data_IF_359724142601
#
_entry.id   IF_359724142601
#
_cell.length_a   1.000
_cell.length_b   1.000
_cell.length_c   1.000
_cell.angle_alpha   90.00
_cell.angle_beta   90.00
_cell.angle_gamma   90.00
#
_symmetry.space_group_name_H-M   'P 1'
#
loop_
_entity.id
_entity.type
_entity.pdbx_description
1 polymer ?
#
# COMPACT_ATOMS: atom_id res chain seq x y z
N UNK A 1 -3.44 13.26 -7.14
CA UNK A 1 -4.01 12.62 -5.78
C UNK A 1 -4.39 13.78 -4.96
N UNK A 2 -5.19 13.55 -3.51
CA UNK A 2 -5.69 14.43 -2.67
C UNK A 2 -4.45 15.16 -1.75
N UNK A 3 -4.98 16.22 -1.32
CA UNK A 3 -3.97 17.00 -0.64
C UNK A 3 -3.91 16.11 0.67
N UNK A 4 -2.55 15.72 1.05
CA UNK A 4 -2.54 14.42 2.26
C UNK A 4 -3.38 15.57 3.76
N UNK A 5 -3.55 16.74 3.81
CA UNK A 5 -4.85 17.00 5.13
C UNK A 5 -6.14 16.66 4.51
N UNK A 6 -6.13 16.28 3.39
CA UNK A 6 -8.00 16.03 2.91
C UNK A 6 -7.97 14.29 3.67
N UNK A 7 -6.64 13.35 3.06
CA UNK A 7 -6.50 12.18 3.40
C UNK A 7 -6.61 12.07 5.08
N UNK A 8 -6.13 12.46 5.73
CA UNK A 8 -5.91 12.66 7.33
C UNK A 8 -6.13 13.77 8.04
N UNK A 9 -7.57 14.62 7.63
CA UNK A 9 -7.67 15.39 8.36
C UNK A 9 -7.82 15.48 10.32
N UNK A 10 -7.78 14.51 10.71
CA UNK A 10 -7.57 14.30 12.06
C UNK A 10 -6.05 14.27 12.40
N UNK A 11 -4.91 13.79 11.78
CA UNK A 11 -3.85 13.36 12.20
C UNK A 11 -3.05 15.11 13.10
N UNK A 12 -3.84 16.31 13.03
CA UNK A 12 -3.51 17.61 13.53
C UNK A 12 -4.50 17.35 14.89
N UNK A 13 -4.58 17.51 16.05
CA UNK A 13 -5.76 18.00 17.09
C UNK A 13 -5.19 18.85 17.79
N UNK A 14 -5.88 19.82 18.81
CA UNK A 14 -5.70 21.46 18.89
C UNK A 14 -5.72 21.06 20.55
N UNK A 15 -4.83 21.30 21.13
CA UNK A 15 -5.12 21.42 22.58
C UNK A 15 -6.08 22.78 23.57
N UNK A 16 -6.48 22.52 24.52
CA UNK A 16 -7.23 23.20 25.09
C UNK A 16 -6.28 24.85 25.26
N UNK A 17 -5.26 24.72 25.07
CA UNK A 17 -3.91 26.64 24.79
C UNK A 17 -4.53 26.79 23.13
N UNK A 18 -4.87 25.62 22.27
CA UNK A 18 -5.28 25.73 20.73
C UNK A 18 -3.53 25.35 20.08
N UNK A 19 -2.74 25.06 21.29
CA UNK A 19 -1.79 23.76 20.13
C UNK A 19 -2.28 23.10 19.34
N UNK A 20 -1.23 22.85 18.30
CA UNK A 20 -1.61 21.93 17.15
C UNK A 20 -0.67 21.05 17.81
N UNK A 21 -0.99 19.32 17.44
CA UNK A 21 0.44 17.90 18.34
C UNK A 21 -0.41 17.30 17.19
N UNK A 22 0.77 16.81 16.55
CA UNK A 22 0.00 15.58 15.54
C UNK A 22 0.09 14.72 15.83
N UNK A 23 -0.99 13.63 16.01
CA UNK A 23 -1.40 12.49 15.96
C UNK A 23 -0.68 11.05 15.30
N UNK A 24 -0.22 10.04 15.69
CA UNK A 24 -0.07 9.29 14.68
C UNK A 24 -0.72 8.25 13.84
N UNK A 25 -0.65 8.66 12.81
CA UNK A 25 -1.57 7.57 11.85
C UNK A 25 -1.23 6.15 11.72
N UNK A 26 -1.88 5.32 11.21
CA UNK A 26 -1.63 3.66 11.29
C UNK A 26 -2.40 3.00 10.19
N UNK A 27 -3.76 3.97 9.52
CA UNK A 27 -4.36 3.41 8.46
C UNK A 27 -3.69 3.32 7.70
N UNK A 28 -3.25 2.74 6.78
CA UNK A 28 -2.75 2.89 5.04
C UNK A 28 -3.61 3.10 4.35
N UNK A 29 -5.27 2.55 4.32
CA UNK A 29 -5.72 2.57 3.11
C UNK A 29 -6.40 3.54 2.96
N UNK A 30 -6.88 4.89 4.09
CA UNK A 30 -7.19 6.45 3.05
C UNK A 30 -6.02 6.69 1.90
N UNK A 31 -4.35 6.45 2.54
CA UNK A 31 -3.54 6.71 2.07
C UNK A 31 -3.41 5.95 0.39
N UNK A 32 -3.85 4.84 0.26
CA UNK A 32 -3.51 3.96 -0.87
C UNK A 32 -4.61 5.01 -1.83
N UNK A 33 -5.88 4.75 -1.23
CA UNK A 33 -7.04 5.06 -2.10
C UNK A 33 -6.46 6.40 -2.46
N UNK A 34 -6.09 7.46 -1.51
CA UNK A 34 -5.63 8.71 -2.29
C UNK A 34 -4.88 8.59 -3.48
N UNK A 35 -4.25 8.05 -4.23
CA UNK A 35 -3.58 7.49 -5.02
C UNK A 35 -4.32 8.18 -6.58
N UNK A 36 -5.20 7.53 -6.38
CA UNK A 36 -6.59 7.77 -7.72
C UNK A 36 -6.87 6.72 -8.34
N UNK A 37 -6.15 4.95 -7.85
CA UNK A 37 -6.66 4.38 -9.09
C UNK A 37 -7.62 2.90 -8.20
N UNK A 38 -8.20 3.04 -9.32
CA UNK A 38 -9.04 1.56 -8.64
C UNK A 38 -8.36 0.53 -8.06
N UNK A 39 -8.45 0.39 -6.61
CA UNK A 39 -7.55 -0.90 -5.94
C UNK A 39 -8.35 -2.20 -6.25
N UNK A 40 -8.06 -3.12 -7.09
CA UNK A 40 -8.33 -4.17 -7.63
C UNK A 40 -8.30 -5.75 -6.24
N UNK A 41 -7.15 -5.74 -5.41
CA UNK A 41 -6.93 -6.38 -4.96
C UNK A 41 -6.12 -5.83 -3.52
N UNK A 42 -6.24 -5.90 -2.10
CA UNK A 42 -5.65 -5.51 -0.81
C UNK A 42 -5.78 -7.00 0.03
N UNK A 43 -4.45 -6.88 0.26
CA UNK A 43 -4.42 -7.99 1.14
C UNK A 43 -2.85 -7.87 1.92
N UNK A 44 -3.33 -7.56 3.27
CA UNK A 44 -2.74 -7.66 4.54
C UNK A 44 -2.54 -8.22 5.77
N UNK A 45 -1.36 -8.66 6.40
CA UNK A 45 -0.89 -9.57 7.05
C UNK A 45 -1.71 -8.98 8.05
N UNK A 46 -2.23 -10.35 9.09
CA UNK A 46 -3.01 -10.23 10.30
C UNK A 46 -2.13 -10.06 11.85
N UNK A 47 -1.40 -8.90 11.78
CA UNK A 47 -0.22 -9.34 12.65
C UNK A 47 0.04 -7.44 13.58
N UNK A 48 1.01 -7.23 14.80
CA UNK A 48 1.84 -6.25 15.22
C UNK A 48 2.56 -5.38 13.62
N UNK A 49 3.28 -6.41 13.04
CA UNK A 49 4.16 -6.31 12.41
C UNK A 49 3.58 -6.88 10.89
N UNK A 50 3.89 -6.79 9.78
CA UNK A 50 3.73 -7.31 8.27
C UNK A 50 3.55 -6.43 7.12
N UNK A 51 3.06 -7.37 6.19
CA UNK A 51 3.19 -6.77 4.94
C UNK A 51 1.78 -6.43 4.51
N UNK A 52 1.72 -5.09 3.39
CA UNK A 52 0.51 -4.80 2.57
C UNK A 52 0.53 -5.04 0.99
N UNK A 53 -0.27 -6.03 0.31
CA UNK A 53 0.03 -6.29 -1.14
C UNK A 53 -0.71 -5.37 -1.92
N UNK A 54 -0.88 -5.00 -2.85
CA UNK A 54 -2.11 -4.34 -3.21
C UNK A 54 -2.08 -4.29 -5.26
N UNK A 55 -3.04 -4.83 -5.92
CA UNK A 55 -3.34 -4.72 -7.16
C UNK A 55 -4.23 -3.44 -7.48
N UNK A 56 -3.41 -2.68 -7.95
CA UNK A 56 -4.18 -1.31 -8.71
C UNK A 56 -4.53 -1.22 -10.20
N UNK A 57 -5.56 -0.71 -10.71
CA UNK A 57 -6.08 -0.62 -12.09
C UNK A 57 -6.06 1.08 -12.39
N UNK A 58 -5.40 1.38 -12.89
CA UNK A 58 -5.51 2.66 -13.83
C UNK A 58 -5.70 2.57 -15.31
N UNK A 59 -6.73 2.61 -15.55
CA UNK A 59 -7.43 2.67 -17.29
C UNK A 59 -6.57 1.26 -17.40
N UNK A 60 -6.10 1.26 -18.72
CA UNK A 60 -5.52 -0.29 -19.20
C UNK A 60 -4.16 -0.54 -18.65
N UNK A 61 -3.74 0.23 -17.64
CA UNK A 61 -2.18 -0.37 -16.56
C UNK A 61 -2.49 -0.72 -15.32
N UNK A 62 -1.74 -1.59 -14.77
CA UNK A 62 -1.41 -2.32 -13.80
C UNK A 62 -0.62 -2.39 -12.99
N UNK A 63 -1.33 -2.01 -11.64
CA UNK A 63 -0.10 -1.39 -10.74
C UNK A 63 -0.04 -2.78 -9.51
N UNK A 64 1.38 -3.15 -9.30
CA UNK A 64 1.45 -4.08 -7.98
C UNK A 64 2.59 -3.15 -7.22
N UNK A 65 1.87 -3.01 -5.93
CA UNK A 65 2.26 -2.95 -4.82
C UNK A 65 2.77 -3.60 -3.42
N UNK A 66 3.75 -3.67 -2.66
CA UNK A 66 4.52 -4.90 -1.75
C UNK A 66 4.94 -3.66 -0.79
N UNK A 67 4.60 -3.73 0.63
CA UNK A 67 5.64 -2.87 1.40
C UNK A 67 4.90 -3.64 2.77
N UNK A 68 6.17 -3.25 3.46
CA UNK A 68 6.49 -3.89 4.86
C UNK A 68 5.71 -2.45 5.68
N UNK A 69 5.34 -3.20 7.11
CA UNK A 69 4.65 -2.34 8.38
C UNK A 69 5.34 -2.90 9.45
N UNK A 70 5.54 -2.04 10.62
CA UNK A 70 5.32 -2.77 11.96
C UNK A 70 7.16 -3.22 12.64
N UNK A 71 7.81 -2.90 11.80
CA UNK A 71 8.87 -3.60 12.56
C UNK A 71 9.28 -3.53 13.95
N UNK A 72 9.21 -2.91 14.51
CA UNK A 72 9.37 -1.91 16.15
C UNK A 72 8.30 -0.86 16.64
N UNK A 73 8.07 -0.62 17.86
CA UNK A 73 7.67 0.49 18.55
C UNK A 73 8.01 1.46 18.00
N UNK A 74 7.11 2.38 17.10
CA UNK A 74 7.62 3.46 16.26
C UNK A 74 8.16 3.36 14.81
N UNK A 75 8.29 1.97 14.08
CA UNK A 75 8.77 1.65 12.93
C UNK A 75 7.91 1.07 12.16
N UNK A 76 6.66 1.64 12.35
CA UNK A 76 5.91 2.07 11.28
C UNK A 76 6.13 2.88 10.29
N UNK A 77 6.26 3.12 9.16
CA UNK A 77 6.58 4.14 8.53
C UNK A 77 5.68 5.48 8.56
N UNK A 78 4.47 4.81 8.48
CA UNK A 78 2.99 6.12 8.78
C UNK A 78 2.76 6.57 10.08
N UNK A 79 3.06 5.61 11.47
CA UNK A 79 3.14 5.64 12.49
C UNK A 79 3.97 6.70 12.75
N UNK A 80 5.49 6.42 12.02
CA UNK A 80 6.79 7.25 12.76
C UNK A 80 6.96 9.03 11.88
N UNK A 81 5.73 9.12 11.10
CA UNK A 81 5.59 10.80 10.85
C UNK A 81 5.04 11.17 11.59
N UNK A 82 5.78 12.59 12.02
CA UNK A 82 5.40 13.61 12.57
C UNK A 82 5.18 15.06 12.24
N UNK A 83 4.63 14.73 10.94
CA UNK A 83 4.12 16.11 9.88
C UNK A 83 3.50 15.71 8.62
N UNK A 84 2.21 16.40 8.06
CA UNK A 84 1.66 15.98 6.92
C UNK A 84 2.69 16.02 5.30
N UNK A 85 4.23 16.80 6.05
CA UNK A 85 4.95 16.58 4.79
C UNK A 85 5.47 14.95 4.90
N UNK A 86 5.52 14.62 6.30
CA UNK A 86 6.46 13.19 5.69
C UNK A 86 5.46 12.39 5.54
N UNK A 87 4.02 12.89 5.73
CA UNK A 87 3.20 11.30 5.38
C UNK A 87 3.44 11.48 3.76
N UNK A 88 3.26 12.80 3.21
CA UNK A 88 3.06 12.80 1.80
C UNK A 88 4.21 12.72 1.04
N UNK A 89 5.38 12.65 1.51
CA UNK A 89 6.75 12.26 1.29
C UNK A 89 7.25 10.30 0.93
N UNK A 90 6.44 9.91 2.39
CA UNK A 90 5.95 8.13 2.23
C UNK A 90 4.91 8.10 1.05
N UNK A 91 3.93 8.82 1.36
CA UNK A 91 3.06 8.36 -0.08
C UNK A 91 3.43 8.45 -1.20
N UNK A 92 4.57 9.68 -1.87
CA UNK A 92 5.51 9.73 -2.83
C UNK A 92 6.33 8.41 -3.07
N UNK A 93 6.67 7.59 -1.82
CA UNK A 93 8.03 6.72 -1.75
C UNK A 93 7.16 5.69 -2.41
N UNK A 94 5.86 4.91 -1.62
CA UNK A 94 5.34 4.20 -1.84
C UNK A 94 4.53 4.12 -3.52
N UNK A 95 3.98 5.44 -4.01
CA UNK A 95 3.70 5.79 -5.69
C UNK A 95 4.70 5.38 -6.16
N UNK A 96 6.15 5.85 -5.61
CA UNK A 96 7.38 4.88 -7.05
C UNK A 96 7.66 3.97 -6.78
N UNK A 97 7.09 3.07 -5.49
CA UNK A 97 7.65 1.76 -5.57
C UNK A 97 6.48 0.95 -6.30
N UNK A 98 5.62 1.45 -6.76
CA UNK A 98 4.50 0.44 -7.61
C UNK A 98 5.42 0.19 -9.26
N UNK A 99 5.36 -1.21 -8.90
CA UNK A 99 5.53 -1.53 -10.42
C UNK A 99 4.52 -1.56 -11.39
N UNK A 100 4.92 -0.75 -12.53
CA UNK A 100 3.19 -0.89 -13.35
C UNK A 100 3.26 -1.68 -14.72
N UNK A 101 2.60 -2.03 -14.92
CA UNK A 101 2.83 -3.15 -16.41
C UNK A 101 1.41 -2.94 -17.54
N UNK A 102 1.27 -3.81 -18.58
CA UNK A 102 0.16 -4.35 -19.06
C UNK A 102 -0.60 -5.15 -17.81
N UNK A 103 -1.77 -5.98 -18.40
CA UNK A 103 -2.06 -7.00 -17.51
C UNK A 103 -1.13 -8.10 -17.54
N UNK A 104 -0.61 -8.54 -18.98
CA UNK A 104 0.54 -9.42 -19.35
C UNK A 104 1.72 -9.11 -18.93
N UNK A 105 2.32 -8.04 -18.79
CA UNK A 105 3.62 -7.88 -18.11
C UNK A 105 3.59 -8.23 -16.59
N UNK A 106 2.62 -7.64 -15.65
CA UNK A 106 2.24 -7.55 -14.61
C UNK A 106 2.14 -9.45 -14.36
N UNK A 107 1.70 -10.23 -15.13
CA UNK A 107 1.44 -11.38 -15.13
C UNK A 107 2.22 -12.25 -15.36
N UNK A 108 3.13 -12.09 -16.25
CA UNK A 108 4.37 -12.95 -16.37
C UNK A 108 5.52 -12.46 -15.52
N UNK A 109 5.00 -11.19 -14.88
CA UNK A 109 6.39 -10.75 -13.53
C UNK A 109 6.00 -11.89 -12.46
N UNK A 110 5.00 -11.85 -12.06
CA UNK A 110 4.31 -12.48 -11.24
C UNK A 110 4.19 -14.02 -10.81
N UNK A 111 4.56 -14.24 -12.01
CA UNK A 111 4.86 -16.09 -12.74
C UNK A 111 6.30 -16.43 -12.82
N UNK A 112 7.00 -15.35 -13.11
CA UNK A 112 8.26 -15.57 -13.10
C UNK A 112 9.26 -15.20 -11.56
N UNK A 113 8.51 -14.19 -11.15
CA UNK A 113 9.45 -14.31 -10.05
C UNK A 113 9.36 -15.39 -8.66
N UNK A 114 10.55 -15.59 -8.54
CA UNK A 114 10.68 -16.59 -7.19
C UNK A 114 10.44 -16.23 -6.19
N UNK A 115 9.02 -16.21 -5.24
CA UNK A 115 8.54 -15.66 -4.56
C UNK A 115 8.99 -16.31 -2.92
N UNK A 116 9.89 -18.07 -3.47
CA UNK A 116 10.54 -18.64 -1.97
C UNK A 116 11.95 -17.89 -1.72
N UNK A 117 12.37 -16.72 -2.19
CA UNK A 117 13.43 -16.25 -1.86
C UNK A 117 12.76 -14.84 -1.38
N UNK A 118 11.11 -15.14 -1.20
CA UNK A 118 11.02 -13.76 -0.39
C UNK A 118 10.60 -13.87 0.81
N UNK A 119 10.80 -13.41 1.76
CA UNK A 119 10.27 -13.38 3.64
C UNK A 119 9.31 -13.75 3.22
N UNK A 120 8.20 -12.87 3.18
CA UNK A 120 7.14 -13.11 3.55
C UNK A 120 6.15 -14.50 2.70
N UNK A 121 6.97 -15.20 2.43
CA UNK A 121 6.26 -16.38 1.46
C UNK A 121 5.66 -18.05 1.94
N UNK A 122 5.93 -17.57 3.09
CA UNK A 122 6.01 -18.90 4.08
C UNK A 122 4.35 -18.17 4.65
N UNK A 123 3.79 -16.93 4.70
CA UNK A 123 2.76 -16.17 5.17
C UNK A 123 1.60 -17.06 4.15
N UNK A 124 0.65 -17.20 4.56
CA UNK A 124 -0.77 -17.43 3.85
C UNK A 124 -1.32 -16.36 2.95
N UNK A 125 -1.36 -14.71 3.19
CA UNK A 125 -1.52 -13.89 3.07
C UNK A 125 -0.56 -14.06 1.79
N UNK A 126 0.44 -14.09 1.24
CA UNK A 126 1.31 -13.53 0.22
C UNK A 126 0.55 -15.03 -0.72
N UNK A 127 0.41 -15.88 -0.14
CA UNK A 127 0.24 -16.99 -1.27
C UNK A 127 -1.56 -16.54 -2.10
N UNK A 128 -2.30 -15.85 -0.89
CA UNK A 128 -3.21 -16.10 -1.47
C UNK A 128 -3.58 -14.45 -2.02
N UNK A 129 -2.99 -13.62 -1.78
CA UNK A 129 -2.28 -12.59 -3.24
C UNK A 129 -2.43 -13.06 -4.53
N UNK A 130 -1.01 -13.68 -4.38
CA UNK A 130 -0.60 -14.39 -5.48
C UNK A 130 -1.31 -14.75 -6.14
N UNK A 131 -2.24 -15.46 -5.99
CA UNK A 131 -3.66 -16.67 -6.22
C UNK A 131 -4.28 -15.93 -7.24
N UNK A 132 -5.08 -15.09 -6.07
CA UNK A 132 -6.17 -14.33 -6.24
C UNK A 132 -5.60 -12.71 -7.93
N UNK A 133 -4.28 -12.06 -7.85
CA UNK A 133 -3.70 -11.50 -8.61
C UNK A 133 -3.63 -12.11 -9.76
N UNK A 134 -3.05 -13.42 -9.76
CA UNK A 134 -3.01 -14.26 -11.28
C UNK A 134 -4.84 -14.29 -11.86
N UNK A 135 -5.56 -14.64 -11.06
CA UNK A 135 -6.87 -14.81 -11.64
C UNK A 135 -7.63 -13.47 -12.11
N UNK A 136 -7.68 -12.29 -11.44
CA UNK A 136 -7.54 -11.30 -11.86
C UNK A 136 -7.01 -10.69 -13.07
N UNK A 137 -5.64 -11.16 -13.12
CA UNK A 137 -4.84 -10.43 -14.33
C UNK A 137 -5.51 -11.50 -15.27
N UNK A 138 -5.63 -12.67 -15.50
CA UNK A 138 -6.14 -13.39 -16.76
C UNK A 138 -7.37 -13.05 -17.11
N UNK A 139 -8.23 -13.02 -16.31
CA UNK A 139 -9.77 -11.67 -16.81
C UNK A 139 -9.34 -11.32 -17.37
N UNK A 140 -8.64 -9.83 -16.97
CA UNK A 140 -8.05 -8.49 -17.72
C UNK A 140 -7.30 -8.75 -19.10
N UNK A 141 -6.68 -9.95 -19.31
CA UNK A 141 -6.30 -10.72 -20.63
C UNK A 141 -7.41 -10.41 -21.47
N UNK A 142 -8.58 -11.19 -21.01
CA UNK A 142 -9.42 -11.87 -22.35
C UNK A 142 -10.58 -10.34 -22.74
N UNK A 143 -10.38 -9.52 -22.27
CA UNK A 143 -11.81 -8.16 -22.09
C UNK A 143 -11.06 -7.26 -22.93
#
# INVERSE_FOLDING_TARGET
MKDIKEVYPDAIWKDEAGEEHFWSVSDYRPLLESFGYKILLQVDDDGYQGDTRVLFKDGNRYGLLIFGWGSCSGCDALQACSSYEEIDELRQQLHNDIKWGTAEELLEYIQGKDWELEWAWHEEETREFIRKAIEILQQEKIC
#
